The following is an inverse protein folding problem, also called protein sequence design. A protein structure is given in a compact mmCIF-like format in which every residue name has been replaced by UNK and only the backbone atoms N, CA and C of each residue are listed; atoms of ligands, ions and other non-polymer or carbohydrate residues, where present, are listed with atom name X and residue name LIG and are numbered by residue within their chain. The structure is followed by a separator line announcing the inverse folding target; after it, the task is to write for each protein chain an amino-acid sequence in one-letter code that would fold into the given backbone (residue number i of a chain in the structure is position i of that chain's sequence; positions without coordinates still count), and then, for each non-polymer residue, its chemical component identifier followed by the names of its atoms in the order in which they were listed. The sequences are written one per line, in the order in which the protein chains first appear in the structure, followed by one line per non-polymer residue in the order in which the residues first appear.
data_IF_006758213257
#
_entry.id   IF_006758213257
#
_cell.length_a   1.000
_cell.length_b   1.000
_cell.length_c   1.000
_cell.angle_alpha   90.00
_cell.angle_beta   90.00
_cell.angle_gamma   90.00
#
_symmetry.space_group_name_H-M   'P 1'
#
loop_
_entity.id
_entity.type
_entity.pdbx_description
1 polymer ?
#
# COMPACT_ATOMS: atom_id res chain seq x y z
N UNK A 1 -4.15 -9.03 11.29
CA UNK A 1 -5.19 -8.46 10.27
C UNK A 1 -5.53 -7.11 10.76
N UNK A 2 -6.52 -6.96 11.90
CA UNK A 2 -6.69 -5.86 13.09
C UNK A 2 -5.63 -5.36 12.25
N UNK A 3 -4.39 -4.97 13.10
CA UNK A 3 -3.17 -4.26 13.31
C UNK A 3 -2.91 -3.39 11.56
N UNK A 4 -2.93 -4.33 10.47
CA UNK A 4 -2.52 -4.21 9.55
C UNK A 4 -3.05 -2.95 8.89
N UNK A 5 -4.81 -3.41 9.25
CA UNK A 5 -5.97 -2.81 8.55
C UNK A 5 -5.95 -1.18 9.43
N UNK A 6 -5.65 -1.35 10.88
CA UNK A 6 -5.86 -0.45 11.73
C UNK A 6 -4.82 1.15 11.15
N UNK A 7 -3.57 0.53 10.38
CA UNK A 7 -2.21 1.48 9.74
C UNK A 7 -2.48 1.63 8.33
N UNK A 8 -3.47 1.38 7.62
CA UNK A 8 -3.92 1.24 6.30
C UNK A 8 -4.84 2.85 6.41
N UNK A 9 -5.72 2.49 7.93
CA UNK A 9 -6.92 3.59 7.97
C UNK A 9 -6.17 4.73 8.62
N UNK A 10 -4.62 4.93 9.12
CA UNK A 10 -3.96 5.98 9.78
C UNK A 10 -3.58 6.45 8.55
N UNK A 11 -3.12 6.13 7.59
CA UNK A 11 -2.63 6.58 6.76
C UNK A 11 -3.65 7.08 5.84
N UNK A 12 -4.83 6.59 5.56
CA UNK A 12 -6.06 7.13 5.14
C UNK A 12 -6.42 8.73 5.77
N UNK A 13 -6.54 8.62 7.06
CA UNK A 13 -6.42 9.91 7.51
C UNK A 13 -5.92 10.41 8.01
N UNK A 14 -4.46 10.04 7.57
CA UNK A 14 -3.47 11.37 7.36
C UNK A 14 -2.98 11.98 5.78
N UNK A 15 -3.37 11.50 5.01
CA UNK A 15 -3.35 12.27 3.74
C UNK A 15 -4.88 12.72 3.96
N UNK A 16 -5.94 12.34 3.93
CA UNK A 16 -7.09 13.13 4.26
C UNK A 16 -6.75 14.67 5.26
N UNK A 17 -6.08 14.81 5.82
CA UNK A 17 -5.88 15.52 6.67
C UNK A 17 -4.85 16.43 5.87
N UNK A 18 -3.91 16.18 5.21
CA UNK A 18 -2.87 16.64 4.63
C UNK A 18 -3.65 17.29 2.86
N UNK A 19 -4.91 16.69 2.69
CA UNK A 19 -5.48 17.19 1.14
C UNK A 19 -5.89 18.26 1.63
N UNK A 20 -6.48 18.50 2.97
CA UNK A 20 -7.47 19.02 3.43
C UNK A 20 -7.26 20.48 4.28
N UNK A 21 -5.56 20.62 3.89
CA UNK A 21 -4.38 21.28 4.33
C UNK A 21 -4.67 21.92 5.90
N UNK A 22 -5.16 21.45 6.80
CA UNK A 22 -5.21 21.54 8.03
C UNK A 22 -4.12 22.02 8.70
N UNK A 23 -3.76 22.32 9.82
CA UNK A 23 -2.55 22.60 10.34
C UNK A 23 -2.15 21.38 10.60
N UNK A 24 -0.62 21.29 10.41
CA UNK A 24 0.21 19.93 10.86
C UNK A 24 -0.08 18.86 9.62
N UNK A 25 0.31 19.41 8.36
CA UNK A 25 0.73 18.48 7.24
C UNK A 25 2.07 17.50 7.32
N UNK A 26 2.87 18.41 8.05
CA UNK A 26 4.35 17.81 8.26
C UNK A 26 4.29 16.33 9.24
N UNK A 27 3.80 17.16 10.52
CA UNK A 27 2.96 15.77 11.40
C UNK A 27 2.51 14.70 10.50
N UNK A 28 1.48 14.68 10.03
CA UNK A 28 1.13 13.88 9.29
C UNK A 28 1.94 13.31 8.33
N UNK A 29 2.72 13.81 6.80
CA UNK A 29 3.81 12.93 6.65
C UNK A 29 4.25 12.03 7.32
N UNK A 30 5.36 12.52 8.26
CA UNK A 30 6.07 11.79 9.49
C UNK A 30 4.83 10.72 9.77
N UNK A 31 4.07 10.94 9.98
CA UNK A 31 2.94 9.66 10.36
C UNK A 31 3.20 8.48 9.49
N UNK A 32 2.31 9.30 7.88
CA UNK A 32 2.78 8.15 7.05
C UNK A 32 3.89 7.65 6.82
N UNK A 33 5.23 7.95 7.06
CA UNK A 33 6.27 7.81 6.62
C UNK A 33 6.42 6.49 7.70
N UNK A 34 6.09 6.84 9.11
CA UNK A 34 5.87 5.68 10.11
C UNK A 34 5.17 4.40 9.72
N UNK A 35 3.85 4.86 9.36
CA UNK A 35 3.41 3.56 9.42
C UNK A 35 3.65 2.47 8.10
N UNK A 36 4.17 3.34 7.28
CA UNK A 36 4.60 2.82 5.33
C UNK A 36 5.59 2.30 6.15
N UNK A 37 6.40 2.31 7.00
CA UNK A 37 7.69 1.29 7.55
C UNK A 37 7.33 0.34 8.28
N UNK A 38 6.47 0.73 9.20
CA UNK A 38 6.01 -0.62 10.03
C UNK A 38 5.45 -1.30 8.98
N UNK A 39 4.09 -0.83 7.74
CA UNK A 39 3.65 -2.04 7.16
C UNK A 39 4.35 -2.52 5.98
N UNK A 40 5.89 -1.50 5.70
CA UNK A 40 7.01 -2.48 4.54
C UNK A 40 7.56 -3.55 5.42
N UNK A 41 7.67 -3.75 7.05
CA UNK A 41 8.56 -4.98 7.71
C UNK A 41 7.74 -5.70 8.07
N UNK A 42 6.45 -5.56 8.47
CA UNK A 42 5.11 -6.53 8.57
C UNK A 42 5.54 -7.55 7.56
N UNK A 43 4.89 -6.59 5.95
CA UNK A 43 4.59 -7.49 5.13
C UNK A 43 5.61 -8.39 4.13
N UNK A 44 6.60 -7.55 4.17
CA UNK A 44 7.55 -8.23 2.92
C UNK A 44 8.74 -8.82 3.83
N UNK A 45 8.82 -10.11 3.46
CA UNK A 45 9.98 -10.67 3.57
C UNK A 45 10.95 -10.54 3.17
N UNK A 46 12.43 -10.54 4.04
CA UNK A 46 14.12 -10.24 3.88
C UNK A 46 14.06 -10.59 2.45
N UNK A 47 14.02 -11.60 1.60
CA UNK A 47 14.65 -11.83 0.30
C UNK A 47 13.68 -10.65 -0.51
N UNK A 48 12.61 -10.46 -0.28
CA UNK A 48 11.52 -8.92 -0.90
C UNK A 48 12.63 -7.88 -0.70
N UNK A 49 12.23 -8.04 0.32
CA UNK A 49 13.41 -6.05 0.94
C UNK A 49 14.74 -6.05 -0.21
N UNK A 50 15.62 -7.25 0.18
CA UNK A 50 16.53 -7.12 -0.44
C UNK A 50 16.34 -6.73 -2.18
N UNK A 51 15.90 -7.90 -2.58
CA UNK A 51 15.64 -7.52 -4.09
C UNK A 51 14.99 -6.44 -4.57
N UNK A 52 14.19 -5.51 -3.86
CA UNK A 52 13.50 -4.28 -3.42
C UNK A 52 14.82 -3.29 -3.91
N UNK A 53 15.57 -3.61 -3.27
CA UNK A 53 16.71 -2.49 -2.29
C UNK A 53 18.35 -2.95 -3.59
N UNK A 54 18.36 -3.70 -4.39
CA UNK A 54 19.14 -3.95 -5.46
C UNK A 54 18.86 -3.59 -6.97
N UNK A 55 17.42 -3.34 -6.97
CA UNK A 55 17.09 -3.76 -8.00
C UNK A 55 17.02 -1.98 -8.86
N UNK A 56 17.27 -2.18 -10.20
CA UNK A 56 17.34 -0.84 -10.59
C UNK A 56 16.36 -0.86 -11.88
N UNK A 57 15.30 -1.96 -11.75
CA UNK A 57 13.95 -1.71 -12.28
C UNK A 57 13.13 -0.58 -12.52
N UNK A 58 12.54 -0.29 -13.46
CA UNK A 58 11.39 0.91 -13.61
C UNK A 58 10.14 0.56 -13.01
N UNK A 59 9.68 -0.90 -13.18
CA UNK A 59 8.24 -1.01 -13.49
C UNK A 59 8.37 -2.02 -11.60
N UNK A 60 7.52 -2.11 -10.67
CA UNK A 60 7.11 -3.07 -9.89
C UNK A 60 5.46 -3.36 -10.04
N UNK A 61 5.52 -4.71 -10.43
CA UNK A 61 3.94 -5.35 -10.59
C UNK A 61 4.33 -6.19 -9.44
N UNK A 62 2.67 -6.23 -8.62
CA UNK A 62 2.68 -6.90 -7.07
C UNK A 62 1.72 -7.72 -7.27
N UNK A 63 1.81 -8.96 -7.35
CA UNK A 63 0.46 -9.77 -7.81
C UNK A 63 0.08 -10.59 -5.56
N UNK A 64 -1.22 -10.31 -5.86
CA UNK A 64 -1.65 -9.76 -4.32
C UNK A 64 -3.11 -10.76 -4.46
N UNK A 65 -3.60 -11.52 -3.63
CA UNK A 65 -4.68 -11.78 -3.31
C UNK A 65 -5.66 -10.82 -2.89
N UNK A 66 -7.05 -10.27 -3.31
CA UNK A 66 -8.45 -10.01 -2.92
C UNK A 66 -8.14 -9.29 -1.69
N UNK A 67 -7.97 -10.20 -0.71
CA UNK A 67 -7.97 -9.73 1.02
C UNK A 67 -6.61 -8.74 1.00
N UNK A 68 -5.67 -8.62 0.10
CA UNK A 68 -4.98 -7.61 0.13
C UNK A 68 -5.06 -6.21 -0.61
N UNK A 69 -5.83 -5.87 -1.31
CA UNK A 69 -5.99 -4.87 -2.18
C UNK A 69 -5.86 -3.24 -1.29
N UNK A 70 -7.08 -3.53 0.08
CA UNK A 70 -6.75 -2.07 0.57
C UNK A 70 -5.29 -1.92 0.90
N UNK A 71 -4.58 -2.20 1.15
CA UNK A 71 -3.01 -2.09 1.39
C UNK A 71 -2.46 -0.99 0.62
N UNK A 72 -2.01 0.01 1.22
CA UNK A 72 -1.26 1.36 0.24
C UNK A 72 0.25 0.83 0.01
N UNK A 73 0.24 -0.55 -1.14
CA UNK A 73 1.58 -0.86 -1.38
C UNK A 73 2.49 0.00 -1.58
N UNK A 74 1.68 1.68 -2.36
CA UNK A 74 2.72 2.67 -2.91
C UNK A 74 3.18 3.33 -1.73
N UNK A 75 2.51 3.23 -1.05
CA UNK A 75 3.08 4.14 0.52
C UNK A 75 3.89 3.14 1.42
N UNK A 76 4.42 2.31 1.48
CA UNK A 76 5.44 1.36 1.62
C UNK A 76 6.49 2.02 1.82
N UNK A 77 7.44 2.37 2.92
CA UNK A 77 8.52 3.56 3.79
C UNK A 77 9.63 2.30 3.76
N UNK A 78 10.79 2.07 2.80
CA UNK A 78 12.23 1.52 3.31
C UNK A 78 13.57 2.54 3.73
N UNK A 79 13.02 3.35 4.33
CA UNK A 79 13.85 4.67 5.09
C UNK A 79 14.08 5.57 3.83
N UNK A 80 14.34 5.02 2.84
CA UNK A 80 14.90 6.06 1.83
C UNK A 80 13.57 6.79 0.98
N UNK A 81 12.64 6.48 0.70
CA UNK A 81 11.81 6.35 -0.14
C UNK A 81 9.74 5.46 0.52
N UNK A 82 9.00 6.26 -0.40
CA UNK A 82 7.87 5.29 -0.55
C UNK A 82 8.28 4.66 -1.73
N UNK A 83 8.07 2.65 -1.77
CA UNK A 83 7.87 2.75 -3.10
C UNK A 83 7.54 2.82 -4.60
N UNK A 84 6.42 3.71 -4.59
CA UNK A 84 6.17 4.56 -5.64
C UNK A 84 7.16 5.74 -6.19
N UNK A 85 7.81 6.10 -5.40
CA UNK A 85 8.68 7.19 -5.74
C UNK A 85 10.28 6.12 -6.59
N UNK A 86 10.69 5.00 -6.27
CA UNK A 86 11.20 4.22 -6.37
C UNK A 86 10.69 3.68 -7.84
N UNK A 87 9.66 3.25 -7.94
CA UNK A 87 8.87 2.61 -9.35
C UNK A 87 7.93 2.90 -9.49
N UNK A 88 7.75 2.46 -10.81
CA UNK A 88 6.51 2.80 -11.77
C UNK A 88 5.65 1.68 -10.93
N UNK A 89 4.28 1.67 -10.23
CA UNK A 89 3.71 0.31 -9.65
C UNK A 89 2.44 0.01 -10.22
N UNK A 90 1.86 -1.58 -10.20
CA UNK A 90 1.08 -1.90 -11.01
C UNK A 90 0.60 -3.26 -10.08
N UNK A 91 -0.34 -3.55 -9.87
CA UNK A 91 -1.12 -4.51 -9.31
C UNK A 91 -2.07 -5.47 -10.02
N UNK A 92 -1.38 -7.00 -9.77
CA UNK A 92 -2.52 -8.20 -10.42
C UNK A 92 -2.94 -8.85 -9.28
N UNK A 93 -4.79 -8.81 -9.04
CA UNK A 93 -5.57 -9.30 -8.34
C UNK A 93 -5.78 -10.61 -8.36
N UNK A 94 -5.43 -11.66 -7.59
CA UNK A 94 -6.30 -12.99 -7.31
C UNK A 94 -7.49 -12.89 -6.71
N UNK A 95 -8.62 -13.19 -7.99
CA UNK A 95 -10.01 -13.37 -7.25
C UNK A 95 -10.10 -14.73 -7.08
N UNK A 96 -10.55 -14.88 -5.71
CA UNK A 96 -10.75 -17.01 -5.14
C UNK A 96 -12.03 -16.68 -5.41
N UNK A 97 -13.24 -16.02 -6.28
CA UNK A 97 -14.54 -16.13 -6.40
C UNK A 97 -14.51 -16.97 -7.42
N UNK A 98 -15.44 -17.79 -7.35
CA UNK A 98 -16.42 -18.65 -8.46
C UNK A 98 -17.38 -17.17 -9.33
N UNK A 99 -17.03 -17.24 -10.34
CA UNK A 99 -17.37 -16.78 -11.52
C UNK A 99 -19.07 -15.60 -11.00
N UNK A 100 -20.13 -16.54 -10.06
CA UNK A 100 -20.93 -15.66 -9.23
C UNK A 100 -20.90 -14.32 -8.83
N UNK A 101 -19.72 -14.29 -8.14
CA UNK A 101 -19.48 -13.37 -7.78
C UNK A 101 -19.25 -11.74 -8.14
N UNK A 102 -18.50 -12.29 -9.18
CA UNK A 102 -17.88 -11.18 -10.00
C UNK A 102 -19.22 -10.57 -10.92
N UNK A 103 -20.40 -11.08 -11.28
CA UNK A 103 -21.15 -11.13 -11.99
C UNK A 103 -22.71 -9.89 -10.82
N UNK A 104 -22.30 -10.16 -9.60
CA UNK A 104 -23.06 -9.22 -8.92
C UNK A 104 -22.60 -7.79 -8.50
N UNK A 105 -21.71 -7.30 -8.82
CA UNK A 105 -20.77 -6.18 -8.80
C UNK A 105 -20.84 -5.67 -9.43
N UNK A 106 -21.22 -6.08 -11.03
CA UNK A 106 -20.91 -5.34 -12.47
C UNK A 106 -22.61 -4.97 -12.84
N UNK A 107 -23.41 -5.60 -12.55
CA UNK A 107 -25.05 -5.41 -12.99
C UNK A 107 -25.70 -4.60 -11.77
N UNK A 108 -24.86 -3.98 -10.83
CA UNK A 108 -25.67 -2.97 -10.15
C UNK A 108 -24.99 -1.41 -9.81
N UNK A 109 -24.31 -1.33 -11.05
CA UNK A 109 -24.23 0.58 -10.85
C UNK A 109 -24.01 0.68 -12.66
#
# INVERSE_FOLDING_TARGET
MNAINDQCNQIADCIDNILRQQHNSDEAYEKIKQEGRSLYDQLLPPSCKNKLSESDALYLIIQIDERLVNIPWELLFDNKGFLSQGFCMGRIVEIQASVEKILLQVLVN
#
